data_IF_909909266882
#
_entry.id   IF_909909266882
#
_cell.length_a   1.000
_cell.length_b   1.000
_cell.length_c   1.000
_cell.angle_alpha   90.00
_cell.angle_beta   90.00
_cell.angle_gamma   90.00
#
_symmetry.space_group_name_H-M   'P 1'
#
loop_
_entity.id
_entity.type
_entity.pdbx_description
1 polymer ?
#
# COMPACT_ATOMS: atom_id res chain seq x y z
N UNK A 1 19.73 31.79 6.79
CA UNK A 1 21.00 30.65 7.38
C UNK A 1 20.12 29.25 7.44
N UNK A 2 20.97 28.31 7.32
CA UNK A 2 19.91 26.80 7.30
C UNK A 2 19.08 26.89 8.66
N UNK A 3 18.37 26.54 8.93
CA UNK A 3 17.20 26.02 10.21
C UNK A 3 17.31 25.29 10.31
N UNK A 4 18.38 24.54 11.07
CA UNK A 4 18.37 22.85 11.64
C UNK A 4 17.06 22.10 11.75
N UNK A 5 16.25 22.84 12.95
CA UNK A 5 15.11 21.95 13.41
C UNK A 5 13.96 21.66 11.92
N UNK A 6 14.03 22.89 10.92
CA UNK A 6 13.12 22.67 9.42
C UNK A 6 13.99 21.22 8.70
N UNK A 7 15.48 21.11 8.69
CA UNK A 7 15.66 20.73 8.01
C UNK A 7 15.48 18.84 8.47
N UNK A 8 15.79 18.59 9.88
CA UNK A 8 15.26 17.67 10.13
C UNK A 8 13.66 16.90 9.96
N UNK A 9 13.00 18.33 10.36
CA UNK A 9 11.43 17.93 9.99
C UNK A 9 11.35 18.01 8.53
N UNK A 10 11.67 17.90 7.65
CA UNK A 10 11.41 17.74 6.22
C UNK A 10 11.96 16.13 5.76
N UNK A 11 13.36 16.00 6.84
CA UNK A 11 14.21 14.57 6.62
C UNK A 11 12.89 13.56 7.28
N UNK A 12 12.19 13.69 8.50
CA UNK A 12 11.12 12.77 9.10
C UNK A 12 9.80 12.97 7.99
N UNK A 13 9.64 13.82 7.50
CA UNK A 13 8.23 13.45 6.58
C UNK A 13 8.43 13.16 5.26
N UNK A 14 10.03 13.38 4.67
CA UNK A 14 10.47 12.59 3.69
C UNK A 14 10.27 10.79 4.06
N UNK A 15 10.74 10.74 4.74
CA UNK A 15 10.82 9.13 5.30
C UNK A 15 9.63 8.46 5.48
N UNK A 16 8.23 9.26 6.00
CA UNK A 16 7.38 8.76 6.16
C UNK A 16 6.61 9.05 4.71
N UNK A 17 6.89 10.08 3.90
CA UNK A 17 6.18 9.72 2.42
C UNK A 17 6.97 8.58 1.59
N UNK A 18 8.02 7.84 2.36
CA UNK A 18 8.69 7.26 1.81
C UNK A 18 7.95 5.76 2.14
N UNK A 19 7.85 5.28 3.59
CA UNK A 19 7.08 4.25 3.81
C UNK A 19 5.59 4.36 3.48
N UNK A 20 4.70 5.03 3.68
CA UNK A 20 3.55 5.31 3.23
C UNK A 20 3.21 4.38 1.75
N UNK A 21 4.18 5.50 1.04
CA UNK A 21 4.54 5.24 -0.65
C UNK A 21 4.62 3.46 -0.52
N UNK A 22 5.33 2.97 0.30
CA UNK A 22 6.15 1.53 -0.57
C UNK A 22 4.27 0.60 0.44
N UNK A 23 3.95 1.12 1.53
CA UNK A 23 2.59 0.29 2.19
C UNK A 23 1.82 -0.02 1.14
N UNK A 24 1.56 1.42 0.17
CA UNK A 24 0.01 1.99 -0.85
C UNK A 24 0.58 0.66 -1.74
N UNK A 25 1.83 0.32 -2.02
CA UNK A 25 2.48 -0.69 -3.52
C UNK A 25 1.97 -1.90 -3.07
N UNK A 26 1.98 -2.56 -1.46
CA UNK A 26 1.76 -3.70 -1.88
C UNK A 26 0.48 -4.33 -1.67
N UNK A 27 -0.23 -4.92 -2.09
CA UNK A 27 -1.60 -5.29 -2.18
C UNK A 27 -1.42 -6.44 -1.06
N UNK A 28 -2.47 -6.42 -0.46
CA UNK A 28 -2.86 -7.88 0.37
C UNK A 28 -3.23 -8.93 -1.13
N UNK A 29 -2.62 -10.16 -0.47
CA UNK A 29 -2.68 -10.88 -2.23
C UNK A 29 -3.49 -11.49 -1.89
N UNK A 30 -4.55 -11.90 -3.22
CA UNK A 30 -5.76 -12.47 -3.20
C UNK A 30 -5.79 -13.86 -2.96
N UNK A 31 -6.73 -14.72 -2.97
CA UNK A 31 -6.96 -16.59 -2.54
C UNK A 31 -6.84 -16.63 -4.21
N UNK A 32 -7.90 -16.07 -5.48
CA UNK A 32 -7.69 -16.25 -6.50
C UNK A 32 -6.25 -16.55 -7.14
N UNK A 33 -5.54 -15.56 -6.76
CA UNK A 33 -3.68 -15.81 -7.26
C UNK A 33 -3.21 -16.79 -6.50
N UNK A 34 -3.66 -16.93 -5.36
CA UNK A 34 -3.11 -18.51 -4.82
C UNK A 34 -3.16 -19.75 -5.48
N UNK A 35 -4.96 -19.81 -6.25
CA UNK A 35 -4.93 -21.30 -7.08
C UNK A 35 -4.16 -20.96 -8.49
N UNK A 36 -3.74 -19.75 -9.28
CA UNK A 36 -3.47 -19.90 -10.45
C UNK A 36 -1.79 -19.91 -10.39
N UNK A 37 -1.10 -19.71 -9.06
CA UNK A 37 0.10 -19.95 -8.85
C UNK A 37 0.55 -21.51 -8.44
N UNK A 38 -0.70 -21.82 -7.88
CA UNK A 38 -0.49 -23.79 -7.52
C UNK A 38 -1.02 -24.53 -8.48
N UNK A 39 -1.59 -24.24 -9.61
CA UNK A 39 -2.10 -24.85 -10.75
C UNK A 39 -1.49 -24.83 -11.60
N UNK A 40 0.05 -24.39 -11.65
CA UNK A 40 1.13 -24.83 -12.58
C UNK A 40 2.17 -25.58 -12.13
N UNK A 41 1.83 -26.37 -10.65
CA UNK A 41 3.11 -27.15 -9.78
C UNK A 41 2.26 -28.76 -9.08
N UNK A 42 1.13 -28.67 -9.22
CA UNK A 42 0.52 -30.09 -8.72
C UNK A 42 -0.60 -30.36 -8.70
N UNK A 43 -0.65 -31.85 -9.99
CA UNK A 43 -1.64 -32.67 -10.11
C UNK A 43 -2.07 -33.36 -9.05
N UNK A 44 -2.46 -32.86 -8.07
CA UNK A 44 -3.41 -33.37 -6.82
C UNK A 44 -4.41 -32.88 -6.63
N UNK A 45 -5.20 -33.64 -6.57
CA UNK A 45 -6.67 -34.52 -5.98
C UNK A 45 -7.83 -32.94 -6.69
N UNK A 46 -8.43 -33.20 -7.50
CA UNK A 46 -9.66 -32.49 -7.85
C UNK A 46 -10.77 -32.24 -6.37
N UNK A 47 -10.60 -31.24 -5.68
CA UNK A 47 -11.34 -31.20 -4.65
C UNK A 47 -12.67 -30.58 -5.30
N UNK A 48 -13.80 -31.34 -5.33
CA UNK A 48 -15.14 -31.63 -5.32
C UNK A 48 -15.19 -30.38 -5.67
N UNK A 49 -15.38 -29.58 -7.08
CA UNK A 49 -16.25 -28.14 -6.88
C UNK A 49 -17.71 -28.42 -6.92
N UNK A 50 -17.63 -28.05 -5.02
CA UNK A 50 -18.96 -27.43 -4.50
C UNK A 50 -19.02 -26.22 -4.50
N UNK A 51 -20.13 -25.97 -5.50
CA UNK A 51 -20.55 -24.48 -6.21
C UNK A 51 -20.68 -23.28 -5.33
N UNK A 52 -20.97 -23.71 -3.53
CA UNK A 52 -21.60 -23.20 -2.83
C UNK A 52 -19.84 -22.62 -2.30
N UNK A 53 -18.85 -23.07 -2.20
CA UNK A 53 -17.42 -23.01 -2.07
C UNK A 53 -17.08 -21.90 -3.18
N UNK A 54 -17.00 -22.16 -4.48
CA UNK A 54 -16.86 -21.22 -5.46
C UNK A 54 -17.05 -19.77 -5.43
N UNK A 55 -18.57 -19.44 -4.61
CA UNK A 55 -18.95 -18.36 -4.97
C UNK A 55 -18.74 -17.80 -3.90
N UNK A 56 -18.66 -18.30 -2.53
CA UNK A 56 -17.90 -18.01 -0.99
C UNK A 56 -16.62 -17.24 -1.72
N UNK A 57 -15.69 -17.59 -2.16
CA UNK A 57 -14.46 -17.52 -2.79
C UNK A 57 -14.39 -16.25 -3.51
N UNK A 58 -15.18 -16.42 -4.90
CA UNK A 58 -15.27 -14.95 -5.59
C UNK A 58 -15.88 -13.89 -4.59
N UNK A 59 -16.88 -13.85 -3.59
CA UNK A 59 -17.32 -12.78 -2.64
C UNK A 59 -16.22 -12.18 -1.58
N UNK A 60 -15.38 -13.30 -1.19
CA UNK A 60 -14.58 -13.20 -0.20
C UNK A 60 -13.16 -12.29 -1.15
N UNK A 61 -12.52 -12.86 -2.43
CA UNK A 61 -11.78 -11.89 -3.43
C UNK A 61 -12.27 -10.38 -3.94
N UNK A 62 -13.59 -10.17 -4.05
CA UNK A 62 -14.08 -8.97 -4.44
C UNK A 62 -14.67 -8.44 -2.59
N UNK A 63 -14.49 -8.78 -1.85
CA UNK A 63 -13.97 -8.20 -0.63
C UNK A 63 -12.50 -7.53 -0.45
N UNK A 64 -11.79 -8.72 -0.22
CA UNK A 64 -10.02 -8.29 -0.46
C UNK A 64 -9.98 -7.33 -1.17
N UNK A 65 -10.32 -7.14 -2.77
CA UNK A 65 -10.21 -6.30 -3.38
C UNK A 65 -10.44 -5.10 -2.91
N UNK A 66 -11.46 -4.84 -2.81
CA UNK A 66 -12.18 -3.42 -2.10
C UNK A 66 -11.35 -3.16 -0.66
N UNK A 67 -10.79 -3.58 0.06
CA UNK A 67 -10.19 -3.34 1.10
C UNK A 67 -8.78 -2.72 0.69
N UNK A 68 -7.93 -3.76 -0.39
CA UNK A 68 -6.84 -2.93 -1.15
C UNK A 68 -6.81 -1.71 -1.60
N UNK A 69 -7.81 -1.30 -2.54
CA UNK A 69 -7.93 -0.45 -3.39
C UNK A 69 -8.25 0.97 -2.22
N UNK A 70 -9.01 0.57 -1.07
CA UNK A 70 -9.66 1.52 -0.13
C UNK A 70 -7.82 1.72 0.26
N UNK A 71 -7.34 0.70 0.88
CA UNK A 71 -5.96 1.03 1.59
C UNK A 71 -4.73 1.37 0.72
N UNK A 72 -4.82 1.35 -0.35
CA UNK A 72 -3.59 1.97 -1.18
C UNK A 72 -4.23 3.39 -1.67
N UNK A 73 -5.63 3.33 -1.63
CA UNK A 73 -5.71 5.30 -1.89
C UNK A 73 -5.36 5.96 -0.34
N UNK A 74 -5.56 5.51 0.74
CA UNK A 74 -5.05 6.17 2.03
C UNK A 74 -4.03 6.24 2.23
N UNK A 75 -3.19 5.01 2.13
CA UNK A 75 -1.47 5.02 1.92
C UNK A 75 -1.18 6.31 0.53
N UNK A 76 -1.51 6.38 -0.37
CA UNK A 76 -1.24 7.02 -1.33
C UNK A 76 -1.30 8.94 -1.21
N UNK A 77 -2.68 8.89 -0.34
CA UNK A 77 -3.05 10.63 0.35
C UNK A 77 -1.84 10.55 1.55
N UNK A 78 -2.21 9.99 2.64
CA UNK A 78 -0.92 10.38 3.28
C UNK A 78 0.55 10.29 3.01
N UNK A 79 0.81 9.18 1.95
CA UNK A 79 2.37 9.54 0.99
C UNK A 79 2.12 11.26 0.65
N UNK A 80 1.34 11.65 -0.24
CA UNK A 80 1.47 12.60 -0.74
C UNK A 80 1.73 13.75 0.14
N UNK A 81 0.58 13.98 1.14
CA UNK A 81 0.56 14.59 2.51
C UNK A 81 2.05 14.66 3.21
N UNK A 82 2.66 13.83 3.26
CA UNK A 82 3.82 13.88 3.91
C UNK A 82 4.89 14.29 2.70
N UNK A 83 4.92 14.01 1.71
CA UNK A 83 5.56 14.36 0.55
C UNK A 83 5.60 16.46 0.79
N UNK A 84 4.27 16.71 0.88
CA UNK A 84 3.66 18.38 0.49
C UNK A 84 4.55 18.42 1.82
N UNK A 85 4.45 18.11 2.99
CA UNK A 85 4.41 18.65 4.51
C UNK A 85 6.56 19.00 4.39
N UNK A 86 7.27 17.80 3.67
CA UNK A 86 8.99 17.40 3.70
C UNK A 86 8.87 18.62 2.69
N UNK A 87 8.75 19.14 1.38
CA UNK A 87 8.58 20.20 0.46
C UNK A 87 8.31 21.48 1.50
N UNK A 88 7.81 21.98 2.25
CA UNK A 88 7.17 22.87 2.95
C UNK A 88 8.42 23.24 3.90
N UNK A 89 8.76 21.71 5.09
CA UNK A 89 9.88 22.26 6.05
C UNK A 89 11.01 22.36 5.11
N UNK A 90 10.95 21.91 3.98
CA UNK A 90 12.26 22.22 3.23
C UNK A 90 13.03 23.31 3.13
N UNK A 91 11.87 24.14 2.10
CA UNK A 91 11.64 25.75 1.66
C UNK A 91 11.53 26.43 2.99
N UNK A 92 11.00 26.68 4.11
CA UNK A 92 11.16 26.84 5.64
C UNK A 92 12.56 26.77 5.94
N UNK A 93 13.25 25.53 5.41
CA UNK A 93 14.56 25.50 5.79
C UNK A 93 15.80 25.97 5.17
N UNK A 94 15.24 26.80 3.78
CA UNK A 94 15.83 27.72 3.27
C UNK A 94 15.80 29.15 3.13
N UNK A 95 14.79 29.45 3.52
CA UNK A 95 14.30 31.05 3.78
C UNK A 95 14.40 31.59 5.26
N UNK A 96 14.87 30.64 5.78
CA UNK A 96 15.08 31.37 7.34
C UNK A 96 16.03 32.41 7.09
N UNK A 97 15.70 33.36 7.27
CA UNK A 97 16.04 34.69 7.81
C UNK A 97 15.64 34.98 8.92
#
# INVERSE_FOLDING_TARGET
MFTVPWLIAALIFFSFSFVFWHFGNDPIRSYANRHKSQEKETDVGVLEDDPTTSEFLREFDGYLESINQRNKFRYRIAAGGFLIAGLTALLLSLVGQ
#
